data_IF_606604979433
#
_entry.id   IF_606604979433
#
_cell.length_a   1.000
_cell.length_b   1.000
_cell.length_c   1.000
_cell.angle_alpha   90.00
_cell.angle_beta   90.00
_cell.angle_gamma   90.00
#
_symmetry.space_group_name_H-M   'P 1'
#
loop_
_entity.id
_entity.type
_entity.pdbx_description
1 polymer ?
#
# COMPACT_ATOMS: atom_id res chain seq x y z
N UNK A 1 15.87 -5.89 6.69
CA UNK A 1 15.35 -5.78 8.38
C UNK A 1 13.83 -6.46 8.14
N UNK A 2 13.56 -6.92 8.59
CA UNK A 2 11.97 -7.03 8.64
C UNK A 2 11.01 -6.83 9.65
N UNK A 3 9.82 -6.53 8.91
CA UNK A 3 8.91 -6.08 9.98
C UNK A 3 7.52 -6.81 9.57
N UNK A 4 6.98 -7.50 10.77
CA UNK A 4 5.52 -8.55 11.02
C UNK A 4 4.59 -8.27 11.26
N UNK A 5 3.34 -8.03 10.96
CA UNK A 5 1.63 -7.56 10.69
C UNK A 5 1.13 -8.48 11.29
N UNK A 6 0.37 -8.61 12.39
CA UNK A 6 -0.67 -9.85 12.25
C UNK A 6 -2.17 -9.08 12.40
N UNK A 7 -2.80 -8.88 11.60
CA UNK A 7 -3.96 -8.18 10.80
C UNK A 7 -5.36 -9.46 11.68
N UNK A 8 -6.69 -8.97 12.16
CA UNK A 8 -7.92 -9.64 11.95
C UNK A 8 -8.37 -9.35 10.63
N UNK A 9 -8.76 -10.71 10.19
CA UNK A 9 -9.67 -10.13 8.60
C UNK A 9 -10.59 -9.90 8.65
N UNK A 10 -11.28 -9.75 9.76
CA UNK A 10 -13.07 -9.97 10.23
C UNK A 10 -12.92 -8.15 10.19
N UNK A 11 -13.54 -7.70 9.53
CA UNK A 11 -14.21 -6.18 9.84
C UNK A 11 -15.24 -5.83 11.39
N UNK A 12 -14.80 -5.08 11.95
CA UNK A 12 -15.11 -4.14 12.82
C UNK A 12 -16.76 -4.86 13.23
N UNK A 13 -17.05 -4.77 11.85
CA UNK A 13 -18.64 -4.64 11.74
C UNK A 13 -19.30 -5.73 12.28
N UNK A 14 -18.45 -7.32 12.64
CA UNK A 14 -19.14 -8.53 12.84
C UNK A 14 -19.14 -8.82 14.47
N UNK A 15 -20.39 -8.60 14.97
CA UNK A 15 -20.16 -8.64 16.17
C UNK A 15 -19.56 -9.90 17.01
N UNK A 16 -18.65 -9.94 18.26
CA UNK A 16 -18.34 -10.88 18.43
C UNK A 16 -19.44 -11.86 19.20
N UNK A 17 -20.47 -12.69 19.58
CA UNK A 17 -21.66 -12.99 20.39
C UNK A 17 -20.86 -13.55 21.23
N UNK A 18 -20.65 -12.73 22.79
CA UNK A 18 -20.15 -13.57 24.01
C UNK A 18 -21.47 -14.74 24.14
N UNK A 19 -21.47 -16.16 23.84
CA UNK A 19 -22.08 -16.98 24.28
C UNK A 19 -22.45 -18.19 23.29
N UNK A 20 -21.73 -17.92 22.00
CA UNK A 20 -22.17 -18.85 20.79
C UNK A 20 -20.69 -19.87 21.70
N UNK A 21 -21.73 -21.34 21.52
CA UNK A 21 -20.16 -22.32 21.25
C UNK A 21 -19.64 -22.58 20.30
N UNK A 22 -19.37 -21.76 19.18
CA UNK A 22 -17.80 -21.74 18.81
C UNK A 22 -16.47 -21.58 19.35
N UNK A 23 -16.00 -22.79 19.10
CA UNK A 23 -14.76 -22.53 19.90
C UNK A 23 -13.76 -21.20 20.05
N UNK A 24 -13.61 -20.07 20.46
CA UNK A 24 -13.07 -19.15 21.18
C UNK A 24 -12.04 -19.61 21.03
N UNK A 25 -10.96 -19.90 19.94
CA UNK A 25 -9.74 -19.94 19.90
C UNK A 25 -8.40 -19.61 18.62
N UNK A 26 -9.10 -19.44 17.89
CA UNK A 26 -8.13 -19.08 16.32
C UNK A 26 -9.30 -17.93 15.84
N UNK A 27 -8.86 -16.57 15.84
CA UNK A 27 -8.88 -15.78 14.90
C UNK A 27 -7.43 -16.07 14.10
N UNK A 28 -8.13 -16.30 13.07
CA UNK A 28 -7.24 -16.38 11.90
C UNK A 28 -6.54 -15.76 11.18
N UNK A 29 -5.87 -14.80 12.29
CA UNK A 29 -4.94 -14.15 12.25
C UNK A 29 -4.21 -13.32 10.83
N UNK A 30 -4.40 -13.19 10.01
CA UNK A 30 -3.59 -12.85 8.90
C UNK A 30 -2.22 -12.54 8.62
N UNK A 31 -0.90 -13.37 8.69
CA UNK A 31 0.31 -12.78 8.73
C UNK A 31 0.74 -11.97 7.57
N UNK A 32 0.92 -10.88 7.42
CA UNK A 32 1.83 -10.37 6.54
C UNK A 32 3.20 -9.61 6.95
N UNK A 33 4.09 -9.52 5.99
CA UNK A 33 5.61 -8.79 6.10
C UNK A 33 6.00 -7.95 5.52
N UNK A 34 6.85 -7.19 5.47
CA UNK A 34 7.83 -6.50 4.56
C UNK A 34 9.03 -6.50 5.04
N UNK A 35 9.54 -6.75 3.84
CA UNK A 35 11.46 -6.64 3.70
C UNK A 35 11.79 -5.98 3.10
N UNK A 36 12.92 -5.22 3.90
CA UNK A 36 13.58 -4.14 3.20
C UNK A 36 15.18 -4.86 3.00
N UNK A 37 15.55 -4.75 1.89
CA UNK A 37 16.86 -5.73 1.50
C UNK A 37 17.35 -4.48 0.38
N UNK A 38 18.03 -3.69 1.55
CA UNK A 38 19.05 -2.60 0.65
C UNK A 38 18.02 -1.65 -0.33
N UNK A 39 17.97 -1.66 -1.20
CA UNK A 39 16.95 -0.57 -2.03
C UNK A 39 16.03 -1.36 -2.57
N UNK A 40 15.51 -3.01 -1.92
CA UNK A 40 14.38 -3.57 -2.64
C UNK A 40 13.32 -3.19 -1.01
N UNK A 41 11.91 -3.56 -1.53
CA UNK A 41 11.11 -3.76 -0.80
C UNK A 41 9.97 -4.59 -1.09
N UNK A 42 10.00 -5.83 0.01
CA UNK A 42 9.49 -6.89 -0.31
C UNK A 42 8.32 -6.77 0.58
N UNK A 43 6.57 -7.51 0.17
CA UNK A 43 5.65 -7.93 0.79
C UNK A 43 5.49 -9.11 0.56
N UNK A 44 5.38 -10.14 2.24
CA UNK A 44 5.09 -10.84 1.68
C UNK A 44 5.54 -11.46 0.22
N UNK A 45 7.32 -11.80 0.49
CA UNK A 45 7.75 -12.77 -0.34
C UNK A 45 8.13 -11.98 -1.52
N UNK A 46 7.26 -11.17 -1.91
CA UNK A 46 7.02 -10.54 -3.32
C UNK A 46 7.42 -9.11 -2.91
N UNK A 47 8.53 -8.62 -4.20
CA UNK A 47 9.09 -7.09 -4.72
C UNK A 47 7.99 -6.52 -5.21
N UNK A 48 7.56 -5.79 -4.19
CA UNK A 48 7.21 -4.50 -4.63
C UNK A 48 7.37 -3.00 -5.31
N UNK A 49 8.58 -2.77 -4.40
CA UNK A 49 9.42 -1.62 -4.82
C UNK A 49 10.47 -1.75 -5.01
N UNK A 50 11.78 -0.72 -5.67
CA UNK A 50 12.82 -0.13 -5.84
C UNK A 50 12.92 0.97 -6.00
N UNK A 51 14.12 0.77 -4.31
CA UNK A 51 14.23 2.65 -4.49
C UNK A 51 15.57 2.84 -5.35
N UNK A 52 15.25 4.57 -5.83
CA UNK A 52 16.83 4.76 -6.77
C UNK A 52 16.59 6.28 -6.33
N UNK A 53 17.68 6.64 -6.73
CA UNK A 53 18.62 8.03 -6.24
C UNK A 53 17.26 8.89 -7.61
N UNK A 54 16.70 9.84 -6.03
CA UNK A 54 15.46 10.70 -6.89
C UNK A 54 14.53 10.22 -6.88
N UNK A 55 13.95 8.67 -6.27
CA UNK A 55 12.83 8.20 -7.02
C UNK A 55 12.83 6.92 -6.30
N UNK A 56 11.52 6.59 -6.72
CA UNK A 56 11.41 4.75 -6.36
C UNK A 56 10.43 4.45 -8.12
N UNK A 57 11.03 2.98 -8.08
CA UNK A 57 10.17 1.93 -8.89
C UNK A 57 9.01 0.66 -8.47
N UNK A 58 7.89 1.11 -8.82
CA UNK A 58 6.53 -0.08 -8.05
C UNK A 58 6.94 -1.27 -9.19
N UNK A 59 5.83 -2.13 -8.85
CA UNK A 59 5.77 -3.12 -9.63
C UNK A 59 4.12 -3.63 -9.25
N UNK A 60 3.43 -3.19 -10.32
CA UNK A 60 1.64 -4.09 -10.72
C UNK A 60 2.00 -5.49 -10.84
N UNK A 61 1.45 -6.03 -9.88
CA UNK A 61 1.47 -7.75 -10.11
C UNK A 61 -0.06 -8.03 -10.89
N UNK A 62 0.05 -8.16 -12.34
CA UNK A 62 -1.48 -8.93 -12.54
C UNK A 62 -2.39 -10.26 -11.26
N UNK A 63 -3.53 -9.34 -11.09
CA UNK A 63 -4.19 -9.70 -10.20
C UNK A 63 -5.11 -10.74 -10.74
N UNK A 64 -4.21 -11.82 -9.97
CA UNK A 64 -4.82 -13.66 -10.57
C UNK A 64 -6.19 -13.63 -10.30
N UNK A 65 -7.02 -14.38 -10.81
CA UNK A 65 -8.63 -14.77 -10.62
C UNK A 65 -8.26 -15.69 -9.26
N UNK A 66 -7.38 -16.58 -9.09
CA UNK A 66 -7.32 -17.44 -8.05
C UNK A 66 -5.70 -16.71 -6.61
N UNK A 67 -6.17 -16.10 -6.03
CA UNK A 67 -4.95 -16.09 -4.96
C UNK A 67 -4.09 -16.55 -4.48
N UNK A 68 -4.56 -18.32 -4.67
CA UNK A 68 -3.24 -19.05 -5.02
C UNK A 68 -2.19 -19.30 -5.75
N UNK A 69 -2.39 -18.64 -7.19
CA UNK A 69 -1.70 -18.23 -8.56
C UNK A 69 -1.27 -16.95 -8.71
N UNK A 70 -1.42 -16.10 -7.69
CA UNK A 70 -0.45 -14.61 -7.58
C UNK A 70 0.71 -14.76 -8.53
N UNK A 71 0.85 -13.85 -9.63
CA UNK A 71 1.80 -14.13 -10.67
C UNK A 71 3.01 -13.67 -9.34
N UNK A 72 4.59 -14.93 -9.15
CA UNK A 72 5.57 -14.24 -8.39
C UNK A 72 6.61 -14.75 -9.28
N UNK A 73 6.74 -14.46 -11.12
CA UNK A 73 7.74 -14.24 -11.96
C UNK A 73 7.92 -12.81 -12.05
N UNK A 74 8.86 -12.36 -11.94
CA UNK A 74 9.05 -11.22 -12.10
C UNK A 74 9.24 -10.85 -13.51
N UNK A 75 9.30 -11.42 -14.55
CA UNK A 75 9.25 -10.95 -15.84
C UNK A 75 7.91 -10.53 -16.17
N UNK A 76 6.64 -10.96 -15.69
CA UNK A 76 5.61 -10.55 -15.99
C UNK A 76 5.26 -9.04 -15.00
N UNK A 77 6.19 -8.67 -14.70
CA UNK A 77 5.81 -7.21 -13.31
C UNK A 77 5.44 -6.10 -14.65
N UNK A 78 4.61 -5.10 -14.19
CA UNK A 78 4.87 -3.68 -15.25
C UNK A 78 5.47 -3.06 -13.94
N UNK A 79 6.55 -2.72 -14.37
CA UNK A 79 6.88 -1.30 -13.34
C UNK A 79 6.76 0.07 -13.96
N UNK A 80 6.45 0.67 -12.74
CA UNK A 80 5.89 2.26 -13.32
C UNK A 80 6.99 3.26 -12.40
N UNK A 81 7.47 4.01 -12.99
CA UNK A 81 8.90 5.33 -11.92
C UNK A 81 7.79 5.92 -11.83
N UNK A 82 8.75 6.68 -10.33
CA UNK A 82 8.32 8.19 -9.34
C UNK A 82 9.03 8.44 -9.24
N UNK A 83 9.13 9.95 -9.52
CA UNK A 83 10.15 10.53 -9.57
C UNK A 83 10.08 11.59 -8.61
N UNK A 84 11.00 12.00 -7.62
CA UNK A 84 11.18 13.18 -6.43
C UNK A 84 11.94 14.35 -7.17
N UNK A 85 10.72 15.36 -7.30
CA UNK A 85 11.33 16.74 -7.34
C UNK A 85 11.34 17.22 -5.91
N UNK A 86 12.81 17.61 -5.85
CA UNK A 86 13.06 18.36 -4.74
C UNK A 86 13.33 19.72 -4.69
N UNK A 87 13.49 20.77 -3.45
CA UNK A 87 14.08 21.78 -3.41
C UNK A 87 15.29 22.16 -2.96
N UNK A 88 15.57 23.09 -2.95
CA UNK A 88 17.44 23.25 -2.48
C UNK A 88 17.77 22.77 -1.31
N UNK A 89 17.04 22.59 -0.54
CA UNK A 89 17.18 21.65 0.72
C UNK A 89 17.29 20.45 0.98
N UNK A 90 16.85 19.85 -0.20
CA UNK A 90 16.46 18.15 -0.18
C UNK A 90 14.97 17.73 0.29
N UNK A 91 13.78 18.90 0.27
CA UNK A 91 12.73 18.33 0.72
C UNK A 91 11.59 17.49 -0.52
N UNK A 92 11.52 16.58 -0.37
CA UNK A 92 10.48 16.41 -1.71
C UNK A 92 9.06 17.05 -1.75
N UNK A 93 9.02 18.33 -2.94
CA UNK A 93 7.86 18.41 -3.04
C UNK A 93 7.23 18.18 -4.04
N UNK A 94 7.40 17.34 -4.67
CA UNK A 94 6.47 16.40 -6.07
C UNK A 94 7.06 15.25 -5.81
N UNK A 95 5.88 14.57 -5.66
CA UNK A 95 6.61 12.72 -6.43
C UNK A 95 5.70 12.94 -8.27
N UNK A 96 6.34 12.49 -8.88
CA UNK A 96 5.96 12.63 -10.25
C UNK A 96 5.91 10.91 -11.14
N UNK A 97 4.80 10.89 -11.91
CA UNK A 97 4.89 9.57 -12.65
C UNK A 97 5.81 9.49 -13.82
N UNK A 98 5.77 8.41 -14.45
CA UNK A 98 6.69 8.27 -15.48
C UNK A 98 6.29 9.01 -16.82
N UNK A 99 4.55 9.71 -16.61
CA UNK A 99 4.26 10.26 -17.56
C UNK A 99 4.84 11.71 -17.51
N UNK A 100 4.99 12.07 -16.83
CA UNK A 100 4.85 13.72 -15.74
C UNK A 100 4.06 13.79 -15.47
N UNK A 101 2.92 12.97 -14.87
CA UNK A 101 1.57 13.36 -14.01
C UNK A 101 2.12 13.49 -12.35
N UNK A 102 1.76 14.63 -11.83
CA UNK A 102 1.49 14.65 -10.62
C UNK A 102 0.61 13.79 -9.52
N UNK A 103 1.82 12.88 -8.55
CA UNK A 103 1.02 12.33 -7.92
C UNK A 103 0.61 12.61 -6.51
N UNK A 104 1.31 13.68 -6.18
CA UNK A 104 1.66 14.62 -4.26
C UNK A 104 2.43 15.96 -4.86
N UNK A 105 2.29 16.57 -4.02
CA UNK A 105 2.51 17.80 -4.05
C UNK A 105 2.23 17.82 -2.25
N UNK A 106 3.70 18.14 -2.10
CA UNK A 106 4.29 18.68 -0.30
C UNK A 106 4.40 20.00 -0.34
N UNK A 107 3.79 20.63 0.92
CA UNK A 107 4.57 21.64 0.82
C UNK A 107 4.69 21.98 2.11
N UNK A 108 5.88 22.83 2.48
CA UNK A 108 6.71 22.55 3.68
C UNK A 108 7.18 24.06 4.24
N UNK A 109 6.67 24.62 5.67
CA UNK A 109 7.44 25.39 6.00
C UNK A 109 8.88 25.99 6.09
N UNK A 110 9.20 26.89 6.28
CA UNK A 110 10.59 27.51 6.27
C UNK A 110 11.51 26.74 7.13
N UNK A 111 11.18 26.09 8.57
CA UNK A 111 11.37 25.22 9.67
C UNK A 111 11.38 23.74 9.03
N UNK A 112 11.59 23.55 8.12
CA UNK A 112 11.15 22.25 7.27
C UNK A 112 10.09 21.21 7.90
N UNK A 113 9.07 21.91 8.63
CA UNK A 113 7.75 20.92 8.78
C UNK A 113 6.59 20.97 7.92
N UNK A 114 6.13 19.78 7.58
CA UNK A 114 5.21 20.10 6.83
C UNK A 114 3.64 20.53 6.72
N UNK A 115 3.57 21.61 6.16
CA UNK A 115 2.24 22.06 6.29
C UNK A 115 1.41 21.80 6.19
N UNK A 116 1.15 21.05 4.38
CA UNK A 116 0.31 19.87 4.04
C UNK A 116 0.78 19.25 2.82
N UNK A 117 -0.01 18.11 2.13
CA UNK A 117 0.35 17.48 1.07
C UNK A 117 -1.00 17.34 0.29
N UNK A 118 -1.19 17.64 -0.60
CA UNK A 118 -1.92 16.59 -1.96
C UNK A 118 -1.64 15.51 -2.28
N UNK A 119 -2.74 14.63 -2.38
CA UNK A 119 -2.42 13.14 -3.29
C UNK A 119 -3.57 12.64 -3.77
N UNK A 120 -3.19 12.35 -5.56
CA UNK A 120 -4.63 11.84 -5.88
C UNK A 120 -4.80 10.46 -5.41
N UNK A 121 -5.50 10.11 -4.49
CA UNK A 121 -6.37 9.22 -3.81
C UNK A 121 -7.06 8.88 -4.67
N UNK A 122 -6.93 7.63 -5.35
CA UNK A 122 -7.69 7.57 -6.63
C UNK A 122 -8.84 6.46 -5.48
N UNK A 123 -10.59 6.93 -5.62
CA UNK A 123 -11.40 6.75 -4.97
C UNK A 123 -11.31 5.22 -4.46
N UNK A 124 -11.23 4.82 -3.19
CA UNK A 124 -11.41 3.01 -2.96
C UNK A 124 -12.92 3.59 -2.90
N UNK A 125 -13.44 2.76 -4.14
CA UNK A 125 -15.09 2.90 -4.16
C UNK A 125 -15.73 2.35 -2.84
N UNK A 126 -16.11 2.96 -1.74
CA UNK A 126 -16.89 2.10 -0.93
C UNK A 126 -18.52 2.57 -1.31
N UNK A 127 -18.66 1.42 -1.86
CA UNK A 127 -19.81 0.74 -2.25
C UNK A 127 -20.90 1.26 -0.67
N UNK A 128 -21.78 1.62 -1.05
CA UNK A 128 -22.72 1.68 -0.20
C UNK A 128 -23.84 0.94 -0.35
N UNK A 129 -24.01 -0.24 0.28
CA UNK A 129 -25.15 -1.05 0.17
C UNK A 129 -26.37 -0.43 0.99
N UNK A 130 -27.31 -0.04 -0.60
CA UNK A 130 -28.70 0.22 -0.52
C UNK A 130 -29.75 -1.30 0.14
N UNK A 131 -29.62 -1.83 1.15
CA UNK A 131 -30.79 -2.53 1.03
C UNK A 131 -32.00 -2.47 0.64
N UNK A 132 -32.61 -3.77 0.32
CA UNK A 132 -34.33 -3.41 -0.48
C UNK A 132 -34.56 -3.33 0.53
N UNK A 133 -35.96 -1.96 0.28
CA UNK A 133 -37.34 -2.57 0.66
C UNK A 133 -37.84 -3.94 0.76
N UNK A 134 -38.79 -4.23 2.04
CA UNK A 134 -39.54 -5.32 1.35
C UNK A 134 -41.13 -4.91 0.96
#
# INVERSE_FOLDING_TARGET
>A
MRTDYYINPLPEAVPQVSGGTGTAGDADLRHTWTEYCGNFVYENDTLRQTLIEGGYISYAYPQASNPANQATDISQLTPTYHFYVRDHLGNNRLVVNENGTIEQVSHYYPFGGLMGESRDIAPKVRRKEVLPSE
#
